data_IF_119805482542
#
_entry.id   IF_119805482542
#
_cell.length_a   1.000
_cell.length_b   1.000
_cell.length_c   1.000
_cell.angle_alpha   90.00
_cell.angle_beta   90.00
_cell.angle_gamma   90.00
#
_symmetry.space_group_name_H-M   'P 1'
#
loop_
_entity.id
_entity.type
_entity.pdbx_description
1 polymer ?
#
# COMPACT_ATOMS: atom_id res chain seq x y z
N UNK A 1 2.92 -16.45 -18.63
CA UNK A 1 1.88 -15.72 -17.87
C UNK A 1 3.22 -15.67 -16.27
N UNK A 2 3.51 -15.10 -15.66
CA UNK A 2 3.66 -14.75 -14.46
C UNK A 2 3.36 -16.23 -13.80
N UNK A 3 2.44 -16.52 -13.17
CA UNK A 3 1.83 -17.55 -12.98
C UNK A 3 2.35 -18.92 -13.90
N UNK A 4 2.63 -18.57 -14.93
CA UNK A 4 3.12 -20.00 -15.44
C UNK A 4 4.48 -20.60 -15.01
N UNK A 5 5.52 -19.51 -14.46
CA UNK A 5 6.82 -19.34 -14.36
C UNK A 5 6.50 -20.15 -12.64
N UNK A 6 5.93 -19.46 -12.09
CA UNK A 6 5.70 -20.63 -10.39
C UNK A 6 5.77 -22.10 -10.92
N UNK A 7 4.37 -22.22 -11.38
CA UNK A 7 4.22 -23.36 -12.29
C UNK A 7 5.16 -24.29 -12.41
N UNK A 8 6.15 -24.03 -13.36
CA UNK A 8 7.53 -24.28 -13.94
C UNK A 8 8.28 -24.79 -13.07
N UNK A 9 8.66 -23.86 -12.34
CA UNK A 9 9.77 -23.87 -10.89
C UNK A 9 9.25 -25.19 -9.94
N UNK A 10 8.28 -24.92 -9.32
CA UNK A 10 7.33 -26.18 -8.98
C UNK A 10 7.48 -27.91 -9.93
N UNK A 11 7.06 -27.95 -10.96
CA UNK A 11 7.18 -28.82 -12.09
C UNK A 11 8.77 -29.27 -12.48
N UNK A 12 9.55 -28.42 -12.24
CA UNK A 12 11.23 -28.91 -12.40
C UNK A 12 11.50 -29.31 -11.23
N UNK A 13 11.30 -29.11 -10.07
CA UNK A 13 11.64 -29.19 -8.49
C UNK A 13 11.06 -30.70 -8.36
N UNK A 14 9.59 -31.20 -8.83
CA UNK A 14 9.49 -32.97 -8.86
C UNK A 14 10.02 -33.22 -9.90
N UNK A 15 10.74 -33.29 -10.96
CA UNK A 15 11.15 -33.65 -11.84
C UNK A 15 12.47 -33.93 -11.91
N UNK A 16 13.04 -33.10 -10.86
CA UNK A 16 14.42 -33.21 -10.65
C UNK A 16 14.17 -34.21 -8.74
N UNK A 17 13.45 -34.07 -8.76
CA UNK A 17 13.20 -35.33 -7.77
C UNK A 17 13.04 -36.21 -7.88
N UNK A 18 12.16 -37.06 -9.00
CA UNK A 18 11.62 -37.78 -9.74
C UNK A 18 12.86 -38.73 -10.59
N UNK A 19 13.82 -37.62 -11.21
CA UNK A 19 15.12 -38.20 -12.06
C UNK A 19 16.32 -38.54 -11.48
N UNK A 20 16.55 -37.45 -10.31
CA UNK A 20 18.20 -37.31 -9.98
C UNK A 20 17.73 -37.82 -8.57
N UNK A 21 17.01 -38.06 -8.24
CA UNK A 21 16.43 -37.73 -6.36
C UNK A 21 17.18 -37.27 -5.48
N UNK A 22 17.20 -35.80 -5.99
CA UNK A 22 17.24 -34.72 -5.10
C UNK A 22 16.49 -34.12 -4.72
N UNK A 23 16.70 -34.24 -3.27
CA UNK A 23 16.27 -33.91 -2.27
C UNK A 23 15.79 -32.21 -2.15
N UNK A 24 14.98 -31.55 -2.35
CA UNK A 24 15.05 -30.17 -2.47
C UNK A 24 14.56 -29.64 -1.11
N UNK A 25 15.15 -29.21 0.08
CA UNK A 25 14.78 -28.63 1.49
C UNK A 25 13.65 -27.48 1.11
N UNK A 26 12.73 -27.86 1.85
CA UNK A 26 11.81 -27.35 1.96
C UNK A 26 11.22 -25.69 1.96
N UNK A 27 12.48 -25.50 3.20
CA UNK A 27 12.78 -24.13 3.31
C UNK A 27 13.45 -23.13 1.72
N UNK A 28 13.71 -23.71 0.54
CA UNK A 28 14.55 -23.78 -0.22
C UNK A 28 13.23 -23.00 -1.24
N UNK A 29 12.66 -23.84 -1.45
CA UNK A 29 11.49 -23.63 -2.12
C UNK A 29 10.57 -23.00 -1.92
N UNK A 30 10.41 -22.68 -0.52
CA UNK A 30 9.40 -21.24 0.51
C UNK A 30 10.22 -20.33 0.11
N UNK A 31 11.66 -19.77 -0.29
CA UNK A 31 12.16 -18.46 -0.35
C UNK A 31 11.96 -18.21 -1.85
N UNK A 32 12.36 -19.41 -2.88
CA UNK A 32 12.23 -19.66 -4.25
C UNK A 32 10.90 -18.88 -4.38
N UNK A 33 9.62 -19.57 -4.00
CA UNK A 33 8.28 -18.57 -4.11
C UNK A 33 8.34 -17.72 -3.42
N UNK A 34 8.53 -17.08 -2.40
CA UNK A 34 8.84 -15.73 -2.06
C UNK A 34 9.50 -14.59 -3.22
N UNK A 35 10.09 -14.83 -3.60
CA UNK A 35 11.12 -14.06 -4.52
C UNK A 35 10.74 -14.36 -5.47
N UNK A 36 9.57 -15.15 -6.28
CA UNK A 36 8.67 -15.39 -7.30
C UNK A 36 7.53 -14.12 -6.99
N UNK A 37 7.03 -14.52 -5.77
CA UNK A 37 5.97 -13.57 -5.61
C UNK A 37 6.47 -11.51 -5.21
N UNK A 38 7.94 -11.62 -5.09
CA UNK A 38 8.57 -10.26 -4.48
C UNK A 38 8.98 -9.66 -6.05
N UNK A 39 9.15 -10.38 -6.70
CA UNK A 39 9.65 -9.87 -8.44
C UNK A 39 8.02 -9.64 -9.37
N UNK A 40 7.22 -10.36 -8.67
CA UNK A 40 5.82 -10.80 -9.28
C UNK A 40 5.14 -8.51 -8.83
N UNK A 41 5.10 -8.99 -7.81
CA UNK A 41 4.85 -7.32 -6.92
C UNK A 41 5.50 -6.07 -7.44
N UNK A 42 7.31 -6.32 -7.55
CA UNK A 42 8.16 -5.42 -8.21
C UNK A 42 7.71 -5.03 -9.53
N UNK A 43 7.69 -5.84 -10.28
CA UNK A 43 7.07 -5.93 -11.67
C UNK A 43 6.11 -5.13 -11.95
N UNK A 44 4.63 -5.48 -11.32
CA UNK A 44 3.61 -5.18 -11.71
C UNK A 44 3.23 -3.28 -11.26
N UNK A 45 4.02 -3.46 -9.74
CA UNK A 45 3.91 -1.49 -9.21
C UNK A 45 4.71 -1.06 -10.26
N UNK A 46 6.21 -1.70 -10.76
CA UNK A 46 7.09 -0.93 -11.65
C UNK A 46 6.29 -0.54 -12.88
N UNK A 47 5.30 -1.58 -13.42
CA UNK A 47 4.45 -1.35 -14.92
C UNK A 47 3.72 -0.21 -14.64
N UNK A 48 2.57 -0.54 -13.92
CA UNK A 48 1.56 0.68 -13.33
C UNK A 48 2.52 2.42 -12.99
N UNK A 49 3.54 2.10 -12.24
CA UNK A 49 3.96 3.57 -12.06
C UNK A 49 4.88 4.30 -13.31
N UNK A 50 5.38 3.10 -14.49
CA UNK A 50 6.15 3.43 -15.49
C UNK A 50 5.36 3.93 -16.70
N UNK A 51 3.95 3.45 -16.73
CA UNK A 51 2.81 3.93 -17.45
C UNK A 51 3.02 5.82 -17.57
N UNK A 52 3.20 6.22 -18.99
CA UNK A 52 2.42 7.42 -18.94
C UNK A 52 0.91 7.95 -18.56
N UNK A 53 0.97 8.69 -17.22
CA UNK A 53 -0.44 9.14 -16.93
C UNK A 53 -0.66 10.46 -17.66
N UNK A 54 -0.17 11.11 -18.17
CA UNK A 54 -0.34 12.73 -18.88
C UNK A 54 -0.57 12.30 -20.72
N UNK A 55 -2.03 12.36 -20.77
CA UNK A 55 -2.32 11.95 -22.20
C UNK A 55 -1.75 13.29 -23.40
N UNK A 56 -0.98 14.13 -22.90
CA UNK A 56 -0.02 15.13 -24.14
C UNK A 56 0.83 14.92 -24.08
N UNK A 57 1.50 14.03 -23.15
CA UNK A 57 2.76 13.50 -23.39
C UNK A 57 2.98 12.01 -23.63
N UNK A 58 4.14 11.68 -24.87
CA UNK A 58 4.76 10.37 -24.96
C UNK A 58 5.37 10.04 -23.73
N UNK A 59 5.41 9.04 -23.30
CA UNK A 59 6.18 8.40 -22.45
C UNK A 59 7.57 7.54 -22.84
N UNK A 60 8.24 7.86 -21.28
CA UNK A 60 9.61 7.25 -22.13
C UNK A 60 10.03 5.45 -22.46
N UNK A 61 11.18 5.33 -22.93
CA UNK A 61 10.99 3.92 -23.48
C UNK A 61 11.14 3.23 -22.02
N UNK A 62 11.94 3.39 -21.16
CA UNK A 62 11.62 2.35 -20.04
C UNK A 62 10.83 2.88 -18.89
N UNK A 63 10.42 3.86 -19.17
CA UNK A 63 9.03 4.63 -18.12
C UNK A 63 9.77 5.16 -16.64
N UNK A 64 11.38 5.39 -16.54
CA UNK A 64 11.97 5.45 -15.47
C UNK A 64 11.56 7.30 -15.02
N UNK A 65 11.50 7.51 -15.61
CA UNK A 65 10.76 9.41 -15.52
C UNK A 65 9.86 8.90 -14.73
N UNK A 66 8.92 8.84 -15.78
CA UNK A 66 7.36 8.67 -15.33
C UNK A 66 6.59 7.63 -13.94
N UNK A 67 7.65 6.87 -13.60
CA UNK A 67 7.67 6.09 -12.48
C UNK A 67 8.07 6.87 -11.18
N UNK A 68 9.31 8.46 -11.04
CA UNK A 68 9.35 9.17 -10.67
C UNK A 68 8.52 9.89 -9.85
N UNK A 69 7.57 10.57 -11.05
CA UNK A 69 6.64 11.39 -10.70
C UNK A 69 5.73 10.82 -10.63
N UNK A 70 5.26 9.68 -10.84
CA UNK A 70 3.69 8.95 -10.61
C UNK A 70 3.86 8.60 -8.68
N UNK A 71 5.24 8.15 -8.20
CA UNK A 71 5.44 7.47 -7.21
C UNK A 71 5.32 8.76 -6.33
N UNK A 72 6.02 9.85 -6.73
CA UNK A 72 5.96 11.26 -5.69
C UNK A 72 4.72 11.73 -5.79
N UNK A 73 3.35 11.75 -6.99
CA UNK A 73 2.21 12.11 -6.68
C UNK A 73 1.03 11.50 -5.72
N UNK A 74 1.52 9.92 -6.04
CA UNK A 74 0.78 9.00 -5.05
C UNK A 74 1.36 9.50 -3.25
N UNK A 75 2.45 10.05 -3.56
CA UNK A 75 3.03 10.23 -2.03
C UNK A 75 1.85 11.89 -1.84
N UNK A 76 2.42 12.49 -2.34
CA UNK A 76 1.59 13.71 -2.20
C UNK A 76 0.25 13.69 -1.80
N UNK A 77 -0.52 12.97 -2.66
CA UNK A 77 -1.92 12.87 -2.68
C UNK A 77 -2.06 12.04 -1.36
N UNK A 78 -1.45 11.15 -0.48
CA UNK A 78 -1.61 10.64 0.72
C UNK A 78 -1.57 11.52 1.77
N UNK A 79 -0.17 12.60 1.70
CA UNK A 79 -0.15 13.49 2.79
C UNK A 79 -1.27 14.47 2.85
N UNK A 80 -2.31 15.24 2.04
CA UNK A 80 -3.08 15.85 1.03
C UNK A 80 -4.25 14.83 2.56
N UNK A 81 -4.42 13.66 2.12
CA UNK A 81 -5.57 13.00 2.78
C UNK A 81 -5.34 12.85 4.49
N UNK A 82 -4.28 12.55 4.86
CA UNK A 82 -3.63 12.53 5.96
C UNK A 82 -3.87 13.88 7.14
N UNK A 83 -3.51 14.81 5.93
CA UNK A 83 -3.88 16.28 6.97
C UNK A 83 -5.03 16.48 7.19
N UNK A 84 -5.98 16.57 6.00
CA UNK A 84 -7.48 16.61 5.91
C UNK A 84 -8.48 15.56 6.91
N UNK A 85 -7.62 14.24 7.17
CA UNK A 85 -8.32 13.62 8.16
C UNK A 85 -8.25 14.24 9.92
N UNK A 86 -6.65 14.56 10.13
CA UNK A 86 -5.92 15.43 11.39
C UNK A 86 -7.11 16.38 11.49
N UNK A 87 -7.43 17.72 10.54
CA UNK A 87 -7.96 18.94 10.51
C UNK A 87 -9.27 18.46 10.77
N UNK A 88 -10.18 17.72 10.11
CA UNK A 88 -11.56 16.72 10.26
C UNK A 88 -11.76 16.60 12.05
N UNK A 89 -10.55 15.90 12.10
CA UNK A 89 -10.53 15.24 14.02
C UNK A 89 -10.66 16.29 14.57
N UNK A 90 -9.57 17.67 14.62
CA UNK A 90 -9.51 18.27 15.52
C UNK A 90 -10.61 19.62 15.69
N UNK A 91 -11.38 19.74 14.24
CA UNK A 91 -12.42 20.56 14.22
C UNK A 91 -13.75 19.80 15.37
N UNK A 92 -13.82 18.15 15.02
CA UNK A 92 -14.65 17.40 15.82
C UNK A 92 -14.49 17.80 17.35
N UNK A 93 -13.24 17.38 17.74
CA UNK A 93 -12.67 17.96 19.32
C UNK A 93 -13.12 19.00 19.33
N UNK A 94 -13.19 20.14 18.92
CA UNK A 94 -13.68 21.76 18.93
C UNK A 94 -14.97 21.87 19.70
N UNK A 95 -15.58 21.03 19.18
CA UNK A 95 -16.92 20.73 18.74
C UNK A 95 -17.47 19.93 19.92
N UNK A 96 -16.87 18.72 20.58
CA UNK A 96 -17.57 17.83 21.54
C UNK A 96 -17.39 18.86 22.95
N UNK A 97 -15.72 19.82 22.63
CA UNK A 97 -15.51 20.56 23.74
C UNK A 97 -16.29 21.50 24.01
N UNK A 98 -16.82 22.12 23.28
CA UNK A 98 -17.66 23.21 23.50
C UNK A 98 -18.94 23.02 23.88
N UNK A 99 -19.66 22.00 23.77
CA UNK A 99 -20.91 21.15 24.01
C UNK A 99 -20.70 21.16 25.22
N UNK A 100 -19.36 20.40 25.86
CA UNK A 100 -19.37 19.64 27.43
C UNK A 100 -19.02 21.07 27.92
N UNK A 101 -18.68 22.25 27.65
CA UNK A 101 -18.33 23.28 28.54
C UNK A 101 -19.70 24.06 28.87
N UNK A 102 -20.54 24.24 27.56
CA UNK A 102 -21.65 24.72 27.85
C UNK A 102 -22.74 23.80 28.66
N UNK A 103 -22.50 22.52 28.90
CA UNK A 103 -23.15 21.54 29.55
C UNK A 103 -22.86 21.35 30.91
N UNK A 104 -21.13 21.86 31.00
CA UNK A 104 -20.72 22.15 32.80
C UNK A 104 -21.02 23.49 32.94
N UNK A 105 -21.57 24.67 32.53
CA UNK A 105 -22.04 25.87 32.72
C UNK A 105 -23.59 25.87 33.15
N UNK A 106 -24.52 25.23 32.15
CA UNK A 106 -26.07 25.08 32.98
C UNK A 106 -26.15 24.47 34.20
N UNK A 107 -24.90 22.81 34.10
CA UNK A 107 -25.21 22.51 35.17
C UNK A 107 -24.84 22.82 36.52
N UNK A 108 -23.49 23.85 36.62
CA UNK A 108 -22.96 25.13 37.52
C UNK A 108 -24.88 26.09 37.92
N UNK A 109 -25.14 26.87 36.91
CA UNK A 109 -26.19 27.43 37.22
C UNK A 109 -27.57 26.86 37.59
N UNK A 110 -27.68 25.53 38.17
CA UNK A 110 -28.80 24.78 38.32
C UNK A 110 -28.44 24.59 39.74
N UNK A 111 -26.99 24.01 39.83
CA UNK A 111 -26.86 23.69 41.12
C UNK A 111 -26.29 25.15 42.27
N UNK A 112 -26.39 26.66 41.75
CA UNK A 112 -26.42 27.65 42.13
C UNK A 112 -27.73 28.57 42.18
N UNK A 113 -29.01 27.94 41.97
CA UNK A 113 -30.09 28.34 42.03
C UNK A 113 -30.88 27.52 43.03
N UNK A 114 -30.57 25.88 43.55
CA UNK A 114 -31.32 25.62 44.49
C UNK A 114 -30.51 25.82 45.64
#
# INVERSE_FOLDING_TARGET
SFYGTMIAVFAAGILLFKTQEIIIPPTLMAFVTLALLALAIAGSSYGMMSASWDEDREGSLLGTEEFGENVKSIGEGFRRMSMQNEYEKAIQLRRERKKLLEAKEEKKKELLNE
#
